data_IF_329159809089
#
_entry.id   IF_329159809089
#
_cell.length_a   1.000
_cell.length_b   1.000
_cell.length_c   1.000
_cell.angle_alpha   90.00
_cell.angle_beta   90.00
_cell.angle_gamma   90.00
#
_symmetry.space_group_name_H-M   'P 1'
#
loop_
_entity.id
_entity.type
_entity.pdbx_description
1 polymer ?
#
# COMPACT_ATOMS: atom_id res chain seq x y z
N UNK A 1 4.44 -13.57 -17.79
CA UNK A 1 4.84 -14.27 -16.26
C UNK A 1 5.23 -13.38 -15.17
N UNK A 2 6.24 -12.38 -15.39
CA UNK A 2 7.00 -11.43 -15.19
C UNK A 2 6.16 -10.11 -13.89
N UNK A 3 5.29 -9.62 -14.59
CA UNK A 3 4.07 -8.92 -14.42
C UNK A 3 3.29 -9.50 -12.71
N UNK A 4 3.09 -11.02 -13.49
CA UNK A 4 1.81 -11.72 -12.34
C UNK A 4 3.12 -11.82 -11.18
N UNK A 5 4.18 -12.44 -11.57
CA UNK A 5 5.23 -12.51 -10.31
C UNK A 5 5.28 -11.33 -9.10
N UNK A 6 5.17 -10.21 -10.02
CA UNK A 6 5.44 -8.58 -9.19
C UNK A 6 4.17 -8.41 -8.75
N UNK A 7 3.11 -8.66 -9.13
CA UNK A 7 1.62 -8.54 -8.33
C UNK A 7 1.65 -9.55 -7.17
N UNK A 8 2.01 -10.73 -7.17
CA UNK A 8 1.97 -12.06 -6.36
C UNK A 8 2.53 -11.52 -5.04
N UNK A 9 4.01 -11.14 -5.05
CA UNK A 9 4.80 -10.30 -4.49
C UNK A 9 4.40 -9.43 -3.55
N UNK A 10 3.08 -8.37 -4.16
CA UNK A 10 2.89 -7.59 -3.26
C UNK A 10 1.60 -7.57 -2.66
N UNK A 11 0.75 -8.82 -2.92
CA UNK A 11 -0.76 -9.33 -2.11
C UNK A 11 0.30 -10.40 -0.92
N UNK A 12 1.51 -10.72 -1.10
CA UNK A 12 1.94 -11.41 0.25
C UNK A 12 1.82 -10.90 1.43
N UNK A 13 2.96 -9.64 1.61
CA UNK A 13 2.77 -8.23 2.73
C UNK A 13 1.82 -7.57 2.61
N UNK A 14 0.58 -7.19 1.67
CA UNK A 14 -0.49 -7.03 2.31
C UNK A 14 -1.44 -8.25 2.61
N UNK A 15 -1.44 -9.30 2.47
CA UNK A 15 -1.92 -10.40 3.95
C UNK A 15 -1.63 -10.15 5.05
N UNK A 16 -0.03 -10.26 5.28
CA UNK A 16 0.62 -10.48 6.54
C UNK A 16 0.12 -9.02 7.48
N UNK A 17 0.52 -7.63 6.22
CA UNK A 17 -0.14 -6.44 7.20
C UNK A 17 -1.74 -6.84 7.62
N UNK A 18 -2.52 -7.31 7.07
CA UNK A 18 -3.99 -7.50 7.39
C UNK A 18 -3.99 -8.11 8.94
N UNK A 19 -3.16 -9.38 8.85
CA UNK A 19 -3.32 -10.22 9.64
C UNK A 19 -2.63 -9.82 11.12
N UNK A 20 -1.10 -8.81 11.03
CA UNK A 20 -0.77 -8.16 12.07
C UNK A 20 -2.10 -7.21 12.73
N UNK A 21 -2.82 -6.51 12.00
CA UNK A 21 -3.69 -5.48 12.25
C UNK A 21 -4.99 -6.39 12.27
N UNK A 22 -4.84 -7.95 12.38
CA UNK A 22 -6.21 -8.35 13.06
C UNK A 22 -5.99 -9.06 14.54
N UNK A 23 -4.67 -9.36 14.14
CA UNK A 23 -4.12 -9.56 15.50
C UNK A 23 -3.84 -8.55 17.34
N UNK A 24 -4.06 -7.56 16.56
CA UNK A 24 -3.81 -6.50 17.18
C UNK A 24 -4.81 -5.39 17.82
N UNK A 25 -6.27 -5.69 16.93
CA UNK A 25 -7.18 -5.15 16.75
C UNK A 25 -8.34 -6.29 17.02
N UNK A 26 -7.99 -6.97 16.67
CA UNK A 26 -9.40 -8.73 16.38
C UNK A 26 -10.00 -7.99 15.46
N UNK A 27 -10.90 -9.39 15.01
CA UNK A 27 -11.78 -9.28 13.89
C UNK A 27 -13.05 -7.79 13.99
N UNK A 28 -12.37 -6.56 13.71
CA UNK A 28 -13.49 -5.68 13.90
C UNK A 28 -13.70 -5.10 11.98
N UNK A 29 -14.04 -4.69 12.23
CA UNK A 29 -14.44 -3.35 10.54
C UNK A 29 -13.07 -2.37 11.16
N UNK A 30 -12.50 -2.08 12.45
CA UNK A 30 -12.13 -0.81 12.12
C UNK A 30 -9.96 -1.65 11.79
N UNK A 31 -10.55 -2.75 11.54
CA UNK A 31 -8.83 -3.50 10.94
C UNK A 31 -9.03 -3.10 9.05
N UNK A 32 -10.11 -3.16 8.64
CA UNK A 32 -10.75 -3.02 7.08
C UNK A 32 -10.27 -1.27 6.80
N UNK A 33 -10.95 -0.64 7.73
CA UNK A 33 -10.46 0.99 7.95
C UNK A 33 -9.09 1.49 8.13
N UNK A 34 -8.26 0.91 9.41
CA UNK A 34 -7.09 1.48 9.67
C UNK A 34 -5.94 0.37 8.30
N UNK A 35 -6.81 -0.68 7.72
CA UNK A 35 -5.77 -1.30 6.51
C UNK A 35 -6.10 -0.23 5.31
N UNK A 36 -7.11 0.05 5.09
CA UNK A 36 -7.18 1.14 4.30
C UNK A 36 -6.80 2.67 4.18
N UNK A 37 -6.82 3.30 5.48
CA UNK A 37 -6.03 4.46 5.90
C UNK A 37 -4.32 4.36 5.75
N UNK A 38 -4.17 2.92 5.93
CA UNK A 38 -2.76 3.12 5.71
C UNK A 38 -2.13 2.84 4.00
N UNK A 39 -3.04 1.88 3.68
CA UNK A 39 -2.98 2.18 2.04
C UNK A 39 -2.63 3.36 1.12
N UNK A 40 -4.06 4.26 1.87
CA UNK A 40 -3.97 5.89 1.12
C UNK A 40 -2.80 6.40 1.57
N UNK A 41 -2.23 6.23 3.10
CA UNK A 41 -0.94 6.98 3.66
C UNK A 41 0.29 6.74 2.76
N UNK A 42 0.17 5.52 2.46
CA UNK A 42 1.57 4.80 1.94
C UNK A 42 1.51 5.31 0.31
N UNK A 43 0.12 5.61 -0.44
CA UNK A 43 -0.14 6.27 -1.64
C UNK A 43 0.89 7.64 -1.57
N UNK A 44 0.32 8.72 -0.43
CA UNK A 44 0.09 9.89 -0.66
C UNK A 44 1.75 9.93 -0.22
N UNK A 45 2.34 9.08 0.59
CA UNK A 45 3.40 9.11 1.56
C UNK A 45 4.57 9.29 -0.23
N UNK A 46 4.33 7.75 -0.93
CA UNK A 46 5.04 7.63 -2.17
C UNK A 46 4.69 8.91 -2.87
N UNK A 47 4.10 9.44 -3.05
CA UNK A 47 3.94 10.78 -3.90
C UNK A 47 4.55 12.19 -3.51
N UNK A 48 4.41 12.54 -2.20
CA UNK A 48 5.33 13.47 -1.25
C UNK A 48 6.63 13.04 -1.09
N UNK A 49 7.19 11.56 -1.59
CA UNK A 49 8.56 11.51 -1.06
C UNK A 49 9.10 11.56 -3.10
N UNK A 50 8.46 10.92 -3.84
CA UNK A 50 8.87 11.15 -5.39
C UNK A 50 8.88 12.89 -5.65
N UNK A 51 8.02 13.88 -5.00
CA UNK A 51 7.68 15.30 -5.07
C UNK A 51 9.31 15.80 -4.43
N UNK A 52 9.33 15.37 -3.79
CA UNK A 52 10.37 15.40 -2.41
C UNK A 52 11.95 15.12 -3.01
N UNK A 53 11.90 14.44 -4.02
CA UNK A 53 13.29 14.22 -4.67
C UNK A 53 13.39 14.51 -6.43
N UNK A 54 12.15 15.42 -6.81
CA UNK A 54 12.59 15.85 -7.47
C UNK A 54 12.27 14.73 -9.11
N UNK A 55 11.40 13.69 -8.59
CA UNK A 55 11.59 12.42 -9.73
C UNK A 55 10.24 13.03 -10.60
N UNK A 56 9.67 13.30 -11.81
CA UNK A 56 9.23 13.99 -12.53
C UNK A 56 8.30 12.95 -12.67
N UNK A 57 7.12 12.61 -12.68
CA UNK A 57 6.32 11.85 -12.69
C UNK A 57 5.66 11.80 -14.30
N UNK A 58 6.17 11.13 -15.14
CA UNK A 58 5.90 10.93 -16.40
C UNK A 58 4.86 9.92 -16.72
N UNK A 59 3.98 9.84 -15.98
CA UNK A 59 2.79 8.76 -16.01
C UNK A 59 1.61 9.59 -15.59
N UNK A 60 1.70 10.95 -15.84
CA UNK A 60 0.35 11.87 -16.14
C UNK A 60 0.93 13.27 -17.19
N UNK A 61 1.90 12.72 -17.80
CA UNK A 61 2.18 13.71 -19.18
C UNK A 61 1.96 12.79 -20.77
N UNK A 62 0.53 11.86 -20.28
CA UNK A 62 0.19 11.06 -21.14
C UNK A 62 -0.97 10.86 -21.19
#
# INVERSE_FOLDING_TARGET
MKRMLLMTAIFIPLALLYNVLTQYFGETWLVVGAFCLLLVALRVGLYLYRRSRGIKDNYLDE
#
